data_IF_209266574987
#
_entry.id   IF_209266574987
#
_cell.length_a   1.000
_cell.length_b   1.000
_cell.length_c   1.000
_cell.angle_alpha   90.00
_cell.angle_beta   90.00
_cell.angle_gamma   90.00
#
_symmetry.space_group_name_H-M   'P 1'
#
loop_
_entity.id
_entity.type
_entity.pdbx_description
1 polymer ?
#
# COMPACT_ATOMS: atom_id res chain seq x y z
N UNK A 1 -15.04 15.84 37.68
CA UNK A 1 -14.47 15.35 36.34
C UNK A 1 -14.77 14.32 35.82
N UNK A 2 -15.14 14.60 34.63
CA UNK A 2 -15.99 13.16 33.64
C UNK A 2 -14.91 12.30 32.55
N UNK A 3 -15.41 10.92 32.84
CA UNK A 3 -14.41 10.59 31.53
C UNK A 3 -15.82 9.30 31.08
N UNK A 4 -14.74 9.40 29.73
CA UNK A 4 -16.15 7.72 29.12
C UNK A 4 -15.17 6.43 28.26
N UNK A 5 -15.67 5.98 29.58
CA UNK A 5 -15.52 4.36 29.88
C UNK A 5 -15.64 3.25 28.86
N UNK A 6 -15.50 2.17 28.74
CA UNK A 6 -15.94 1.55 27.91
C UNK A 6 -16.79 1.04 28.00
N UNK A 7 -17.81 1.14 29.11
CA UNK A 7 -18.88 0.76 29.89
C UNK A 7 -20.18 2.01 30.48
N UNK A 8 -19.55 3.15 29.71
CA UNK A 8 -20.28 4.37 30.49
C UNK A 8 -19.66 5.54 30.90
N UNK A 9 -20.33 6.73 31.13
CA UNK A 9 -19.82 7.84 31.58
C UNK A 9 -19.26 7.67 33.02
N UNK A 10 -18.26 7.57 33.56
CA UNK A 10 -18.25 7.92 34.85
C UNK A 10 -17.56 9.21 35.35
N UNK A 11 -18.03 9.61 36.41
CA UNK A 11 -17.80 10.92 37.34
C UNK A 11 -16.93 10.29 38.30
N UNK A 12 -15.41 11.51 38.25
CA UNK A 12 -14.42 11.08 39.06
C UNK A 12 -14.25 11.55 40.41
N UNK A 13 -15.13 12.36 41.06
CA UNK A 13 -15.56 13.08 42.01
C UNK A 13 -16.48 12.33 43.08
N UNK A 14 -17.32 11.51 42.29
CA UNK A 14 -18.12 10.88 42.81
C UNK A 14 -17.99 9.15 42.61
N UNK A 15 -17.33 8.92 41.94
CA UNK A 15 -17.16 7.65 41.48
C UNK A 15 -18.41 7.10 40.94
N UNK A 16 -19.73 7.69 40.50
CA UNK A 16 -20.95 7.44 40.37
C UNK A 16 -20.76 7.24 38.93
N UNK A 17 -21.34 5.97 38.27
CA UNK A 17 -21.91 5.90 37.29
C UNK A 17 -23.18 7.02 37.03
N UNK A 18 -22.76 7.61 35.50
CA UNK A 18 -23.91 8.76 35.15
C UNK A 18 -24.74 7.94 34.15
N UNK A 19 -26.20 7.11 34.81
CA UNK A 19 -27.33 6.43 34.18
C UNK A 19 -27.65 6.93 33.13
N UNK A 20 -27.19 7.26 32.29
CA UNK A 20 -27.72 7.21 31.02
C UNK A 20 -27.34 5.93 30.31
N UNK A 21 -28.05 5.23 29.52
CA UNK A 21 -27.85 3.79 28.61
C UNK A 21 -26.90 2.79 29.16
N UNK A 22 -27.76 1.58 29.31
CA UNK A 22 -26.91 0.70 29.85
C UNK A 22 -26.06 -0.22 28.94
N UNK A 23 -25.40 -1.08 29.18
CA UNK A 23 -24.01 -1.59 28.05
C UNK A 23 -24.20 -1.81 26.43
N UNK A 24 -25.74 -1.54 26.54
CA UNK A 24 -25.84 -1.93 24.96
C UNK A 24 -26.94 -1.26 24.08
N UNK A 25 -27.05 0.01 24.84
CA UNK A 25 -27.67 1.09 23.74
C UNK A 25 -27.38 2.26 23.24
N UNK A 26 -25.86 2.69 23.70
CA UNK A 26 -25.17 3.82 22.98
C UNK A 26 -23.93 3.13 21.98
N UNK A 27 -24.43 2.84 20.65
CA UNK A 27 -23.86 1.64 19.91
C UNK A 27 -22.93 3.54 19.09
N UNK A 28 -21.79 3.91 19.76
CA UNK A 28 -20.60 4.61 19.38
C UNK A 28 -19.94 4.59 20.65
N UNK A 29 -18.64 3.79 21.03
CA UNK A 29 -17.88 4.15 21.41
C UNK A 29 -16.64 4.62 20.91
N UNK A 30 -16.72 6.46 20.41
CA UNK A 30 -15.86 7.12 19.77
C UNK A 30 -14.45 7.01 20.71
N UNK A 31 -13.44 6.22 20.47
CA UNK A 31 -12.10 6.44 20.61
C UNK A 31 -11.22 7.48 19.97
N UNK A 32 -11.49 8.55 19.78
CA UNK A 32 -11.02 9.99 18.82
C UNK A 32 -9.83 9.80 19.76
N UNK A 33 -8.82 10.23 18.64
CA UNK A 33 -7.56 10.60 18.47
C UNK A 33 -7.11 11.31 20.14
N UNK A 34 -5.93 10.64 20.59
CA UNK A 34 -5.39 10.67 21.86
C UNK A 34 -4.82 11.65 21.55
N UNK A 35 -5.63 13.06 21.94
CA UNK A 35 -4.57 14.26 22.15
C UNK A 35 -4.83 14.55 23.59
N UNK A 36 -3.89 14.08 24.63
CA UNK A 36 -3.08 14.54 25.72
C UNK A 36 -2.71 13.71 26.82
N UNK A 37 -1.32 13.28 26.64
CA UNK A 37 -1.20 12.64 28.14
C UNK A 37 -1.20 13.36 28.87
N UNK A 38 -1.95 13.08 29.95
CA UNK A 38 -2.08 13.62 30.73
C UNK A 38 -1.72 12.56 32.42
N UNK A 39 -0.64 12.71 33.08
CA UNK A 39 -0.50 12.12 34.54
C UNK A 39 -1.19 12.64 35.60
N UNK A 40 -2.64 12.24 35.65
CA UNK A 40 -3.22 12.35 37.03
C UNK A 40 -3.44 10.67 36.53
N UNK A 41 -3.62 10.44 38.49
CA UNK A 41 -3.83 8.46 38.83
C UNK A 41 -4.73 8.21 37.76
N UNK A 42 -4.27 7.17 36.98
CA UNK A 42 -5.92 7.10 36.03
C UNK A 42 -6.63 5.86 37.30
N UNK A 43 -7.83 6.62 37.23
CA UNK A 43 -9.03 5.94 37.98
C UNK A 43 -8.94 4.05 37.59
N UNK A 44 -8.47 3.06 38.92
CA UNK A 44 -8.85 1.81 38.90
C UNK A 44 -10.41 1.85 38.19
N UNK A 45 -10.81 1.64 36.86
CA UNK A 45 -11.81 1.31 36.30
C UNK A 45 -12.52 0.27 36.55
N UNK A 46 -12.00 -0.86 36.73
CA UNK A 46 -12.33 -2.59 37.09
C UNK A 46 -13.19 -2.11 38.57
N UNK A 47 -12.11 -1.56 39.61
CA UNK A 47 -12.81 -1.70 41.12
C UNK A 47 -14.08 -0.54 41.10
N UNK A 48 -14.30 0.35 40.39
CA UNK A 48 -14.99 1.25 40.11
C UNK A 48 -16.86 0.33 39.49
N UNK A 49 -16.25 -0.21 38.42
CA UNK A 49 -17.39 -0.88 37.78
C UNK A 49 -17.87 -1.96 38.42
N UNK A 50 -16.89 -2.60 39.17
CA UNK A 50 -17.56 -3.35 40.31
C UNK A 50 -17.95 -3.34 41.65
N UNK A 51 -17.64 -2.05 42.31
CA UNK A 51 -18.55 -0.87 43.11
C UNK A 51 -19.65 -0.29 42.55
N UNK A 52 -19.99 0.29 41.26
CA UNK A 52 -20.72 0.52 40.99
C UNK A 52 -22.14 -0.65 40.39
N UNK A 53 -21.56 -1.87 40.73
CA UNK A 53 -22.45 -3.45 40.80
C UNK A 53 -22.82 -3.17 39.09
N UNK A 54 -22.24 -3.26 38.34
CA UNK A 54 -22.31 -3.17 37.29
C UNK A 54 -22.15 -4.83 36.39
N UNK A 55 -21.40 -5.43 36.84
CA UNK A 55 -20.32 -6.55 36.86
C UNK A 55 -20.52 -7.25 38.06
N UNK A 56 -20.96 -8.44 38.44
CA UNK A 56 -20.83 -9.97 39.74
C UNK A 56 -19.55 -9.79 40.35
N UNK A 57 -18.50 -9.98 39.05
CA UNK A 57 -17.36 -10.08 39.55
C UNK A 57 -16.39 -10.08 38.23
N UNK A 58 -14.99 -10.26 38.72
CA UNK A 58 -13.98 -10.22 37.67
C UNK A 58 -14.04 -10.97 36.53
N UNK A 59 -14.49 -12.13 36.59
CA UNK A 59 -14.98 -12.99 35.39
C UNK A 59 -15.90 -12.18 34.45
N UNK A 60 -16.63 -11.98 34.66
CA UNK A 60 -17.78 -11.20 33.70
C UNK A 60 -17.39 -10.03 33.46
N UNK A 61 -16.71 -8.62 34.20
CA UNK A 61 -15.93 -7.97 33.59
C UNK A 61 -15.13 -7.99 33.00
N UNK A 62 -14.13 -8.91 32.48
CA UNK A 62 -13.42 -9.97 31.34
C UNK A 62 -13.65 -9.96 30.19
N UNK A 63 -15.39 -10.94 30.57
CA UNK A 63 -15.92 -11.36 29.28
C UNK A 63 -16.82 -10.08 28.77
N UNK A 64 -16.81 -9.12 29.01
CA UNK A 64 -17.71 -8.08 28.46
C UNK A 64 -16.76 -7.23 27.90
N UNK A 65 -15.71 -6.80 28.31
CA UNK A 65 -14.43 -6.47 28.10
C UNK A 65 -13.88 -6.82 26.36
N UNK A 66 -13.48 -8.49 26.96
CA UNK A 66 -13.38 -8.87 25.41
C UNK A 66 -14.29 -9.01 24.53
N UNK A 67 -15.35 -9.29 24.90
CA UNK A 67 -16.70 -9.01 23.55
C UNK A 67 -16.46 -7.71 23.03
N UNK A 68 -16.85 -6.32 23.82
CA UNK A 68 -16.10 -5.30 23.70
C UNK A 68 -15.37 -4.88 22.89
N UNK A 69 -14.15 -5.48 22.91
CA UNK A 69 -13.25 -4.91 22.56
C UNK A 69 -12.69 -6.03 21.08
N UNK A 70 -13.61 -7.15 20.94
CA UNK A 70 -13.98 -7.91 19.44
C UNK A 70 -14.79 -6.89 18.64
N UNK A 71 -15.70 -6.77 19.45
CA UNK A 71 -16.89 -6.18 18.30
C UNK A 71 -16.12 -4.83 18.26
N UNK A 72 -15.31 -3.78 18.59
CA UNK A 72 -14.58 -2.88 17.99
C UNK A 72 -13.91 -2.87 17.14
N UNK A 73 -12.87 -4.21 17.26
CA UNK A 73 -12.17 -4.52 16.45
C UNK A 73 -12.39 -4.92 14.99
N UNK A 74 -13.65 -5.40 15.15
CA UNK A 74 -14.76 -6.25 13.71
C UNK A 74 -15.41 -5.19 13.37
N UNK A 75 -15.47 -3.94 13.81
CA UNK A 75 -16.04 -3.10 13.44
C UNK A 75 -15.30 -1.69 12.50
N UNK A 76 -14.13 -2.26 13.41
CA UNK A 76 -12.58 -0.86 12.37
C UNK A 76 -12.39 -1.96 11.44
N UNK A 77 -12.52 -3.28 11.44
CA UNK A 77 -12.09 -4.32 10.19
C UNK A 77 -12.78 -3.97 9.24
N UNK A 78 -14.28 -3.85 9.37
CA UNK A 78 -15.04 -3.91 8.11
C UNK A 78 -15.05 -2.18 7.55
N UNK A 79 -14.91 -1.20 8.61
CA UNK A 79 -14.46 0.25 8.31
C UNK A 79 -13.43 0.00 7.67
N UNK A 80 -12.29 -0.95 7.78
CA UNK A 80 -10.79 -0.78 6.72
C UNK A 80 -10.87 -1.09 5.80
N UNK A 81 -12.27 -1.94 5.10
CA UNK A 81 -12.46 -2.60 3.89
C UNK A 81 -12.83 -1.08 2.80
N UNK A 82 -11.09 -0.29 2.25
CA UNK A 82 -11.75 0.60 1.64
C UNK A 82 -11.22 0.35 -0.02
N UNK A 83 -11.68 1.06 -0.67
CA UNK A 83 -11.05 1.00 -2.44
C UNK A 83 -9.67 1.08 -2.43
N UNK A 84 -8.63 1.99 -1.27
CA UNK A 84 -7.46 1.67 -1.18
C UNK A 84 -7.24 0.46 -1.09
N UNK A 85 -7.38 -0.49 -0.06
CA UNK A 85 -6.88 -1.47 0.31
C UNK A 85 -7.42 -2.69 -0.63
N UNK A 86 -8.43 -2.62 -1.47
CA UNK A 86 -8.56 -3.20 -2.13
C UNK A 86 -8.04 -3.13 -3.15
N UNK A 87 -7.23 -1.93 -3.80
CA UNK A 87 -6.35 -1.33 -4.99
C UNK A 87 -4.77 -2.11 -4.38
N UNK A 88 -4.42 -2.18 -3.25
CA UNK A 88 -2.90 -2.62 -2.44
C UNK A 88 -3.05 -4.00 -2.62
N UNK A 89 -4.45 -4.69 -1.93
CA UNK A 89 -4.29 -6.26 -2.49
C UNK A 89 -4.24 -6.84 -3.75
N UNK A 90 -4.97 -5.80 -4.87
CA UNK A 90 -4.68 -6.12 -6.16
C UNK A 90 -3.45 -5.67 -6.76
N UNK A 91 -2.44 -4.69 -6.43
CA UNK A 91 -0.90 -4.45 -6.64
C UNK A 91 -0.44 -5.97 -6.17
N UNK A 92 -0.73 -6.20 -5.23
CA UNK A 92 0.33 -7.43 -4.39
C UNK A 92 0.19 -8.72 -5.65
N UNK A 93 -1.41 -8.65 -5.51
CA UNK A 93 -1.91 -10.28 -5.97
C UNK A 93 -1.21 -10.06 -8.02
N UNK A 94 -1.11 -8.62 -8.28
CA UNK A 94 -0.64 -8.70 -9.71
C UNK A 94 1.13 -8.97 -9.51
N UNK A 95 1.64 -8.45 -8.67
CA UNK A 95 3.29 -8.96 -8.69
C UNK A 95 2.69 -10.63 -8.65
N UNK A 96 2.66 -11.17 -7.19
CA UNK A 96 2.63 -12.60 -6.96
C UNK A 96 2.36 -13.34 -8.70
N UNK A 97 1.27 -12.74 -9.49
CA UNK A 97 0.73 -13.40 -10.09
C UNK A 97 2.00 -13.58 -11.08
N UNK A 98 2.72 -12.33 -11.15
CA UNK A 98 3.80 -12.79 -12.48
C UNK A 98 4.90 -13.11 -11.89
N UNK A 99 5.35 -13.43 -10.66
CA UNK A 99 6.72 -14.63 -10.45
C UNK A 99 5.81 -16.04 -10.85
N UNK A 100 4.37 -16.20 -10.45
CA UNK A 100 4.24 -17.47 -10.28
C UNK A 100 4.01 -17.83 -12.29
N UNK A 101 3.67 -17.01 -12.51
CA UNK A 101 3.48 -16.98 -13.91
C UNK A 101 4.59 -17.56 -14.76
N UNK A 102 5.86 -16.55 -14.32
CA UNK A 102 7.17 -16.38 -14.89
C UNK A 102 8.04 -18.28 -14.01
N UNK A 103 7.65 -18.51 -13.23
CA UNK A 103 8.13 -20.04 -12.58
C UNK A 103 6.93 -21.12 -13.79
N UNK A 104 5.69 -21.07 -13.81
CA UNK A 104 5.28 -21.86 -14.71
C UNK A 104 5.77 -22.28 -16.12
N UNK A 105 5.87 -21.02 -16.51
CA UNK A 105 6.60 -20.96 -17.66
C UNK A 105 8.22 -21.09 -18.04
N UNK A 106 8.73 -21.00 -17.29
CA UNK A 106 10.26 -21.91 -16.76
C UNK A 106 9.81 -23.08 -16.67
N UNK A 107 9.20 -24.03 -15.80
CA UNK A 107 8.88 -25.06 -16.01
C UNK A 107 8.08 -25.83 -17.16
N UNK A 108 7.14 -25.75 -18.08
CA UNK A 108 6.66 -25.48 -18.84
C UNK A 108 7.84 -25.82 -19.98
N UNK A 109 8.91 -24.98 -20.36
CA UNK A 109 10.27 -24.74 -21.14
C UNK A 109 10.78 -25.83 -20.62
N UNK A 110 11.20 -26.37 -19.52
CA UNK A 110 12.10 -27.67 -19.47
C UNK A 110 11.80 -28.65 -19.70
N UNK A 111 10.40 -28.76 -18.96
CA UNK A 111 9.57 -29.82 -19.53
C UNK A 111 9.53 -30.34 -21.16
N UNK A 112 9.11 -29.23 -21.86
CA UNK A 112 8.80 -29.55 -22.90
C UNK A 112 9.84 -30.02 -23.83
N UNK A 113 11.35 -29.37 -23.09
CA UNK A 113 12.89 -29.85 -24.02
C UNK A 113 12.67 -30.73 -23.77
N UNK A 114 12.58 -32.08 -22.62
CA UNK A 114 12.42 -33.47 -22.90
C UNK A 114 12.04 -34.26 -23.89
N UNK A 115 10.82 -33.41 -24.73
CA UNK A 115 9.81 -34.15 -25.50
C UNK A 115 10.12 -33.62 -27.13
N UNK A 116 10.64 -32.45 -27.07
CA UNK A 116 10.34 -31.40 -28.27
C UNK A 116 11.97 -30.35 -28.70
N UNK A 117 12.45 -30.84 -30.08
CA UNK A 117 13.44 -29.73 -30.44
C UNK A 117 13.19 -28.43 -30.55
N UNK A 118 11.86 -27.87 -30.72
CA UNK A 118 11.53 -26.61 -31.35
C UNK A 118 11.67 -25.80 -30.11
N UNK A 119 12.61 -24.42 -30.23
CA UNK A 119 12.36 -23.55 -29.29
C UNK A 119 11.47 -22.46 -29.35
N UNK A 120 10.56 -23.12 -28.04
CA UNK A 120 9.35 -22.03 -28.07
C UNK A 120 9.11 -21.32 -26.79
N UNK A 121 8.97 -20.26 -26.30
CA UNK A 121 8.82 -19.62 -25.02
C UNK A 121 7.58 -19.39 -24.68
N UNK A 122 7.54 -18.71 -23.21
CA UNK A 122 6.19 -18.21 -22.38
C UNK A 122 5.33 -18.56 -23.20
N UNK A 123 4.23 -17.24 -23.36
CA UNK A 123 2.98 -17.94 -24.21
C UNK A 123 2.35 -18.46 -25.35
N UNK A 124 3.04 -18.22 -26.21
CA UNK A 124 3.47 -19.23 -27.19
C UNK A 124 3.24 -20.41 -27.57
N UNK A 125 4.86 -21.15 -26.03
CA UNK A 125 4.93 -22.52 -25.76
C UNK A 125 3.28 -23.06 -25.00
N UNK A 126 2.75 -22.24 -24.30
CA UNK A 126 1.78 -22.29 -23.57
C UNK A 126 0.69 -22.89 -24.55
N UNK A 127 0.55 -22.30 -25.28
CA UNK A 127 -0.34 -22.24 -26.67
C UNK A 127 -0.18 -23.62 -27.53
N UNK A 128 0.81 -24.13 -27.24
CA UNK A 128 0.87 -25.11 -28.60
C UNK A 128 0.60 -26.72 -27.63
N UNK A 129 0.99 -26.13 -26.49
CA UNK A 129 1.14 -27.46 -25.18
C UNK A 129 -0.65 -27.27 -24.79
N UNK A 130 -1.06 -26.55 -24.40
CA UNK A 130 -2.42 -26.77 -23.94
C UNK A 130 -3.46 -27.80 -24.31
N UNK A 131 -3.11 -28.50 -25.13
CA UNK A 131 -3.91 -29.83 -25.52
C UNK A 131 -2.85 -31.48 -25.30
N UNK A 132 -1.90 -30.77 -24.75
CA UNK A 132 -0.63 -31.62 -24.46
C UNK A 132 -1.00 -32.86 -23.47
N UNK A 133 -0.86 -33.96 -23.63
CA UNK A 133 -1.62 -34.69 -22.58
C UNK A 133 -0.83 -34.99 -21.51
N UNK A 134 0.29 -34.57 -21.20
CA UNK A 134 1.14 -34.11 -20.11
C UNK A 134 1.42 -32.78 -19.94
N UNK A 135 1.62 -32.20 -20.41
CA UNK A 135 2.00 -30.46 -20.06
C UNK A 135 0.82 -29.43 -20.21
N UNK A 136 -0.78 -30.54 -20.54
CA UNK A 136 -1.13 -29.47 -21.29
C UNK A 136 -2.39 -28.81 -19.92
N UNK A 137 -2.43 -29.40 -18.63
CA UNK A 137 -2.82 -28.90 -17.27
C UNK A 137 -2.09 -27.97 -17.05
N UNK A 138 -0.32 -27.56 -17.15
CA UNK A 138 0.67 -26.38 -16.49
C UNK A 138 0.66 -25.34 -18.01
N UNK A 139 0.40 -25.67 -19.05
CA UNK A 139 -0.30 -24.68 -19.69
C UNK A 139 -1.20 -23.88 -20.35
N UNK A 140 -2.51 -24.50 -19.47
CA UNK A 140 -3.91 -24.10 -19.49
C UNK A 140 -3.70 -23.38 -18.51
N UNK A 141 -3.30 -23.71 -16.97
CA UNK A 141 -2.78 -22.99 -15.79
C UNK A 141 -1.96 -21.44 -16.37
N UNK A 142 -0.68 -21.51 -16.87
CA UNK A 142 -0.07 -20.19 -17.56
C UNK A 142 -0.99 -19.08 -18.49
N UNK A 143 -1.68 -20.56 -19.38
CA UNK A 143 -2.86 -19.40 -20.01
C UNK A 143 -3.58 -18.45 -18.95
N UNK A 144 -4.63 -19.20 -18.29
CA UNK A 144 -5.66 -18.70 -17.79
C UNK A 144 -4.78 -17.19 -16.02
N UNK A 145 -3.96 -17.59 -15.90
CA UNK A 145 -3.29 -16.86 -14.87
C UNK A 145 -2.23 -15.81 -16.12
N UNK A 146 -2.53 -15.99 -16.67
CA UNK A 146 -1.66 -14.62 -17.78
C UNK A 146 -3.12 -13.95 -18.35
N UNK A 147 -4.51 -14.32 -18.44
CA UNK A 147 -5.81 -13.92 -18.83
C UNK A 147 -5.82 -12.57 -17.98
N UNK A 148 -6.08 -13.88 -16.19
CA UNK A 148 -6.97 -13.42 -15.37
C UNK A 148 -5.44 -11.82 -14.73
N UNK A 149 -4.52 -12.23 -14.76
CA UNK A 149 -3.42 -10.97 -14.85
C UNK A 149 -3.57 -9.84 -15.70
N UNK A 150 -4.30 -9.86 -16.98
CA UNK A 150 -4.49 -8.52 -17.69
C UNK A 150 -5.94 -7.94 -17.51
N UNK A 151 -6.55 -8.34 -16.76
CA UNK A 151 -7.68 -8.17 -16.31
C UNK A 151 -7.60 -7.65 -15.45
N UNK A 152 -6.60 -7.81 -14.12
CA UNK A 152 -6.90 -6.77 -12.69
C UNK A 152 -5.61 -5.89 -13.17
N UNK A 153 -5.13 -6.36 -14.31
CA UNK A 153 -4.31 -4.70 -14.97
C UNK A 153 -4.99 -4.05 -15.45
N UNK A 154 -6.24 -4.03 -15.27
CA UNK A 154 -7.30 -3.32 -16.09
C UNK A 154 -7.92 -2.84 -14.71
N UNK A 155 -8.42 -3.42 -14.16
CA UNK A 155 -8.99 -2.75 -13.13
C UNK A 155 -8.37 -1.80 -12.44
N UNK A 156 -6.81 -2.18 -12.04
CA UNK A 156 -5.67 -1.41 -11.29
C UNK A 156 -5.59 0.04 -11.67
N UNK A 157 -5.81 0.07 -12.93
CA UNK A 157 -5.60 1.09 -13.73
C UNK A 157 -6.68 2.16 -13.57
N UNK A 158 -8.04 1.57 -13.86
CA UNK A 158 -9.31 2.22 -13.02
C UNK A 158 -9.73 2.71 -12.27
N UNK A 159 -9.01 1.79 -10.99
CA UNK A 159 -9.08 2.05 -9.64
C UNK A 159 -7.83 3.20 -9.51
N UNK A 160 -6.99 3.55 -9.66
CA UNK A 160 -5.74 4.56 -9.31
C UNK A 160 -6.35 5.79 -10.21
N UNK A 161 -6.92 5.65 -11.23
CA UNK A 161 -6.90 6.96 -12.19
C UNK A 161 -8.49 7.74 -11.18
N UNK A 162 -9.03 6.66 -10.53
CA UNK A 162 -10.11 7.50 -9.42
C UNK A 162 -9.54 7.86 -8.06
N UNK A 163 -8.63 7.15 -7.60
CA UNK A 163 -8.24 7.28 -6.51
C UNK A 163 -6.89 8.37 -6.18
N UNK A 164 -6.02 8.42 -7.19
CA UNK A 164 -4.58 8.96 -7.39
C UNK A 164 -4.84 9.44 -8.67
N UNK A 165 -5.57 10.30 -9.31
CA UNK A 165 -5.47 10.82 -10.65
C UNK A 165 -4.07 11.58 -11.00
N UNK A 166 -3.54 12.66 -9.94
CA UNK A 166 -2.49 13.28 -10.41
C UNK A 166 -0.87 12.16 -10.57
N UNK A 167 -0.75 11.45 -9.62
CA UNK A 167 0.36 10.42 -9.66
C UNK A 167 0.17 9.25 -10.88
N UNK A 168 -1.45 8.70 -11.34
CA UNK A 168 -1.15 8.48 -12.13
C UNK A 168 -1.18 9.07 -13.65
N UNK A 169 -1.41 10.56 -13.91
CA UNK A 169 -0.66 11.06 -15.01
C UNK A 169 0.40 11.43 -14.82
N UNK A 170 1.48 11.18 -13.82
CA UNK A 170 2.91 11.74 -13.90
C UNK A 170 3.70 10.13 -14.28
N UNK A 171 3.48 9.40 -13.44
CA UNK A 171 3.84 7.99 -13.29
C UNK A 171 3.08 6.86 -14.59
N UNK A 172 2.08 7.42 -14.55
CA UNK A 172 1.67 6.38 -15.18
C UNK A 172 0.79 4.59 -14.32
N UNK A 173 -1.16 4.76 -14.41
CA UNK A 173 -1.35 4.09 -13.34
C UNK A 173 -0.69 2.98 -12.75
N UNK A 174 -0.01 1.93 -13.64
CA UNK A 174 0.15 0.87 -13.04
C UNK A 174 2.24 0.98 -12.18
N UNK A 175 3.02 2.36 -12.09
CA UNK A 175 3.68 2.56 -11.48
C UNK A 175 3.19 3.43 -9.95
N UNK A 176 2.15 4.11 -10.48
CA UNK A 176 1.24 4.62 -9.35
C UNK A 176 0.73 3.74 -8.44
N UNK A 177 0.22 3.18 -8.59
CA UNK A 177 -0.40 1.61 -8.35
C UNK A 177 0.45 0.95 -6.85
N UNK A 178 2.17 1.02 -7.75
CA UNK A 178 2.95 0.11 -7.15
C UNK A 178 3.70 0.98 -5.97
N UNK A 179 3.64 2.42 -6.26
CA UNK A 179 4.33 3.52 -5.10
C UNK A 179 3.29 2.94 -4.41
N UNK A 180 2.07 3.46 -4.31
CA UNK A 180 0.93 3.58 -3.16
C UNK A 180 1.14 2.36 -2.99
N UNK A 181 1.05 1.38 -3.23
CA UNK A 181 0.94 -0.54 -2.86
C UNK A 181 2.75 -0.19 -1.78
N UNK A 182 3.67 0.04 -2.21
CA UNK A 182 4.83 0.15 -1.66
C UNK A 182 4.96 0.84 -0.24
N UNK A 183 4.37 1.89 -0.31
CA UNK A 183 3.63 3.16 1.02
C UNK A 183 3.57 2.69 1.93
N UNK A 184 1.94 1.49 1.80
CA UNK A 184 1.35 1.24 2.37
C UNK A 184 0.18 2.01 2.69
N UNK A 185 -0.44 3.18 1.29
CA UNK A 185 -1.30 3.55 1.32
C UNK A 185 -1.03 5.05 0.85
N UNK A 186 -2.09 5.73 0.18
CA UNK A 186 -1.93 6.80 -0.64
C UNK A 186 -1.68 7.75 0.32
N UNK A 187 -2.54 7.73 1.50
CA UNK A 187 -1.91 9.00 2.77
C UNK A 187 -0.72 9.01 3.23
N UNK A 188 0.06 7.75 3.64
CA UNK A 188 1.38 7.65 3.78
C UNK A 188 2.38 7.96 2.98
N UNK A 189 2.32 7.66 1.71
CA UNK A 189 2.83 7.78 0.68
C UNK A 189 2.77 9.57 0.64
N UNK A 190 1.89 10.25 0.70
CA UNK A 190 1.59 11.42 1.33
C UNK A 190 2.62 11.87 2.04
N UNK A 191 3.00 11.67 2.89
CA UNK A 191 3.64 11.88 4.19
C UNK A 191 4.88 11.77 4.24
N UNK A 192 5.47 11.14 2.86
CA UNK A 192 7.08 10.72 2.37
C UNK A 192 7.53 11.57 2.14
N UNK A 193 9.18 11.75 2.24
CA UNK A 193 9.70 12.46 1.76
C UNK A 193 10.24 12.18 0.53
N UNK A 194 10.82 13.71 -0.71
CA UNK A 194 10.61 12.96 -2.12
C UNK A 194 11.97 12.37 -2.01
N UNK A 195 12.84 11.90 -0.93
CA UNK A 195 14.47 11.47 -1.12
C UNK A 195 13.99 9.82 -0.95
N UNK A 196 12.86 9.86 -0.01
CA UNK A 196 12.92 8.26 0.23
C UNK A 196 11.76 7.66 -0.55
N UNK A 197 10.99 8.57 -1.46
CA UNK A 197 10.14 8.11 -2.92
C UNK A 197 11.17 7.39 -4.05
N UNK A 198 12.33 8.76 -3.98
CA UNK A 198 12.98 8.51 -5.03
C UNK A 198 14.08 6.91 -5.10
N UNK A 199 14.33 6.70 -3.55
CA UNK A 199 14.95 5.34 -3.40
C UNK A 199 14.16 4.02 -2.70
N UNK A 200 12.53 4.27 -3.05
CA UNK A 200 11.94 3.33 -2.56
C UNK A 200 12.28 2.10 -3.44
N UNK A 201 12.23 0.63 -2.92
CA UNK A 201 12.46 0.06 -4.18
C UNK A 201 13.65 -0.79 -3.99
N UNK A 202 14.86 0.14 -3.23
CA UNK A 202 16.33 -0.13 -3.34
C UNK A 202 16.88 -0.34 -1.41
N UNK A 203 15.86 -0.65 -1.09
CA UNK A 203 16.19 -0.92 0.31
C UNK A 203 17.40 -1.93 0.61
N UNK A 204 17.33 -2.59 -0.14
CA UNK A 204 18.82 -3.65 0.31
C UNK A 204 20.18 -2.48 -0.26
N UNK A 205 19.67 -1.88 -0.92
CA UNK A 205 20.92 -0.97 -1.53
C UNK A 205 21.48 0.03 -0.95
N UNK A 206 20.44 0.72 -0.15
CA UNK A 206 20.47 1.68 0.55
C UNK A 206 20.81 1.82 2.09
N UNK A 207 20.71 0.14 2.52
CA UNK A 207 20.82 0.15 3.72
C UNK A 207 22.62 -0.34 3.85
N UNK A 208 23.01 -1.18 2.52
CA UNK A 208 24.23 -1.26 2.13
C UNK A 208 25.11 -0.39 2.09
N UNK A 209 24.53 1.19 1.92
CA UNK A 209 24.90 2.42 1.72
C UNK A 209 25.19 2.80 2.95
N UNK A 210 24.52 2.92 4.33
CA UNK A 210 23.99 3.58 5.31
C UNK A 210 25.10 2.74 6.08
N UNK A 211 25.78 1.94 5.74
CA UNK A 211 26.36 0.27 6.33
C UNK A 211 27.71 0.83 5.86
N UNK A 212 27.77 2.17 4.96
CA UNK A 212 29.12 2.50 4.71
C UNK A 212 29.89 1.10 3.91
N UNK A 213 29.16 0.03 3.16
CA UNK A 213 29.57 -0.82 2.45
C UNK A 213 29.33 -0.56 0.85
N UNK A 214 28.56 0.74 0.06
CA UNK A 214 28.30 0.78 -1.04
C UNK A 214 28.13 2.09 -1.31
N UNK A 215 28.19 2.79 -2.66
CA UNK A 215 27.89 4.28 -3.13
C UNK A 215 26.04 4.17 -2.81
N UNK A 216 25.50 5.16 -2.64
CA UNK A 216 23.88 5.73 -2.72
C UNK A 216 23.16 5.11 -3.59
N UNK A 217 22.11 4.34 -3.77
CA UNK A 217 21.17 3.84 -4.58
C UNK A 217 20.80 5.44 -5.40
N UNK A 218 20.29 5.39 -7.19
CA UNK A 218 20.13 6.50 -7.20
C UNK A 218 18.80 6.69 -7.60
N UNK A 219 18.34 5.59 -7.68
CA UNK A 219 16.52 5.62 -7.40
C UNK A 219 16.05 4.12 -7.45
N UNK A 220 14.97 3.65 -6.81
CA UNK A 220 14.16 2.72 -6.45
C UNK A 220 13.39 2.25 -7.53
N UNK A 221 12.30 1.99 -7.59
CA UNK A 221 10.90 1.72 -8.25
C UNK A 221 10.60 2.37 -9.25
N UNK A 222 11.03 3.71 -9.22
CA UNK A 222 10.95 5.02 -10.07
C UNK A 222 11.59 4.73 -11.37
N UNK A 223 12.80 4.47 -11.44
CA UNK A 223 13.40 4.03 -12.54
C UNK A 223 13.19 3.11 -13.45
N UNK A 224 11.32 2.30 -13.53
CA UNK A 224 10.86 2.32 -14.00
C UNK A 224 10.36 2.63 -15.48
N UNK A 225 10.62 4.49 -14.78
CA UNK A 225 9.46 5.17 -15.42
C UNK A 225 10.04 5.59 -16.65
N UNK A 226 10.05 5.91 -17.69
CA UNK A 226 10.72 6.37 -18.86
C UNK A 226 11.22 7.79 -18.86
N UNK A 227 11.43 8.61 -17.87
CA UNK A 227 12.29 9.50 -17.87
C UNK A 227 13.22 9.78 -17.35
N UNK A 228 13.16 8.31 -16.43
CA UNK A 228 14.44 7.86 -15.62
C UNK A 228 15.59 6.71 -16.21
N UNK A 229 14.41 5.76 -16.73
CA UNK A 229 14.96 4.85 -18.02
C UNK A 229 16.10 5.04 -18.64
N UNK A 230 15.15 5.90 -20.02
CA UNK A 230 15.06 6.47 -20.77
C UNK A 230 16.37 7.34 -21.12
N UNK A 231 16.59 7.87 -19.72
CA UNK A 231 17.77 9.06 -20.09
C UNK A 231 19.11 8.27 -19.69
N UNK A 232 20.33 9.20 -19.91
CA UNK A 232 21.93 8.35 -20.05
C UNK A 232 22.04 8.21 -18.80
N UNK A 233 23.07 7.14 -18.31
CA UNK A 233 23.44 6.79 -16.97
C UNK A 233 23.60 7.55 -16.07
N UNK A 234 24.48 8.70 -16.44
CA UNK A 234 24.79 10.14 -15.83
C UNK A 234 23.46 11.21 -15.20
N UNK A 235 22.71 10.82 -16.03
CA UNK A 235 21.17 12.25 -15.81
C UNK A 235 20.38 11.03 -15.15
N UNK A 236 20.73 9.91 -14.81
CA UNK A 236 19.53 8.92 -14.29
C UNK A 236 19.20 9.77 -13.16
N UNK A 237 19.80 10.03 -12.06
CA UNK A 237 19.79 10.25 -10.49
C UNK A 237 19.63 12.01 -10.47
N UNK A 238 19.81 12.81 -11.51
CA UNK A 238 19.11 14.00 -11.40
C UNK A 238 17.39 13.65 -11.88
N UNK A 239 17.53 13.05 -13.28
CA UNK A 239 15.91 12.81 -13.41
C UNK A 239 15.13 11.88 -12.65
N UNK A 240 15.66 11.14 -11.64
CA UNK A 240 14.58 10.22 -10.93
C UNK A 240 14.30 11.55 -9.54
N UNK A 241 15.37 12.23 -9.02
CA UNK A 241 14.98 13.36 -8.04
C UNK A 241 14.06 14.36 -8.69
N UNK A 242 14.14 14.65 -9.98
CA UNK A 242 12.93 15.51 -10.34
C UNK A 242 11.16 15.10 -10.42
N UNK A 243 11.64 13.61 -10.74
CA UNK A 243 10.23 12.77 -10.46
C UNK A 243 9.88 12.69 -9.91
N UNK A 244 10.53 12.54 -8.46
CA UNK A 244 10.48 11.78 -6.92
C UNK A 244 9.51 13.46 -6.19
N UNK A 245 10.41 14.48 -6.40
CA UNK A 245 9.91 15.25 -6.17
C UNK A 245 8.16 15.88 -6.69
N UNK A 246 8.02 15.81 -7.57
CA UNK A 246 6.73 16.09 -8.47
C UNK A 246 6.03 14.80 -7.92
N UNK A 247 6.04 13.49 -7.82
CA UNK A 247 5.24 12.65 -6.87
C UNK A 247 5.20 12.74 -6.12
N UNK A 248 5.64 13.09 -5.01
CA UNK A 248 5.42 13.63 -3.60
C UNK A 248 4.69 14.96 -3.42
N UNK A 249 4.63 15.73 -4.61
CA UNK A 249 3.56 16.89 -4.36
C UNK A 249 1.93 16.28 -5.42
N UNK A 250 2.23 15.48 -6.00
CA UNK A 250 0.97 14.32 -6.79
C UNK A 250 0.15 13.95 -5.66
N UNK A 251 1.20 13.45 -4.58
CA UNK A 251 0.84 12.55 -3.30
C UNK A 251 -0.18 13.25 -2.42
N UNK A 252 0.19 14.36 -2.05
CA UNK A 252 -0.29 15.31 -1.15
C UNK A 252 -1.34 16.01 -2.02
N UNK A 253 -1.55 16.11 -3.43
CA UNK A 253 -2.74 16.73 -3.98
C UNK A 253 -3.56 15.62 -3.82
N UNK A 254 -3.17 14.60 -4.31
CA UNK A 254 -4.25 13.33 -4.33
C UNK A 254 -4.80 12.83 -2.97
N UNK A 255 -4.07 13.09 -2.24
CA UNK A 255 -4.60 12.67 -0.47
C UNK A 255 -5.21 13.63 -0.10
N UNK A 256 -5.39 15.06 -0.24
CA UNK A 256 -5.65 16.13 -0.09
C UNK A 256 -6.96 16.21 -0.51
N UNK A 257 -7.21 15.36 -1.70
CA UNK A 257 -8.72 15.68 -2.18
C UNK A 257 -8.62 16.94 -3.41
N UNK A 258 -7.63 17.51 -3.77
CA UNK A 258 -7.16 18.56 -4.39
C UNK A 258 -7.83 18.56 -5.60
N UNK A 259 -8.04 17.77 -6.68
CA UNK A 259 -8.41 18.01 -7.65
C UNK A 259 -7.21 17.69 -8.56
N UNK A 260 -7.27 17.62 -10.13
CA UNK A 260 -6.20 17.51 -10.92
C UNK A 260 -5.43 18.39 -11.34
N UNK A 261 -4.27 18.84 -10.99
CA UNK A 261 -3.35 19.76 -11.40
C UNK A 261 -2.41 19.25 -12.64
N UNK A 262 -3.05 20.47 -13.90
CA UNK A 262 -2.83 20.20 -15.14
C UNK A 262 -0.76 20.41 -15.08
N UNK A 263 -0.38 21.29 -14.42
CA UNK A 263 0.56 22.27 -14.52
C UNK A 263 1.72 21.26 -14.05
N UNK A 264 1.40 19.86 -13.08
CA UNK A 264 2.84 19.06 -12.50
C UNK A 264 3.59 18.51 -13.83
N UNK A 265 3.03 18.49 -14.49
CA UNK A 265 3.08 16.97 -15.69
C UNK A 265 4.04 18.13 -16.86
N UNK A 266 3.69 19.49 -16.59
CA UNK A 266 4.69 20.33 -17.59
C UNK A 266 5.13 20.90 -17.07
N UNK A 267 5.86 21.04 -15.46
CA UNK A 267 6.52 21.24 -14.97
C UNK A 267 7.92 20.59 -14.89
N UNK A 268 7.35 19.11 -14.44
CA UNK A 268 8.39 17.81 -14.95
C UNK A 268 9.08 17.97 -15.81
N UNK A 269 8.01 17.61 -16.87
CA UNK A 269 8.99 18.16 -18.36
C UNK A 269 9.67 19.02 -18.29
N UNK A 270 9.52 20.05 -18.65
CA UNK A 270 10.77 21.45 -18.80
C UNK A 270 11.66 21.05 -17.48
N UNK A 271 11.60 20.56 -16.18
CA UNK A 271 12.99 20.27 -15.52
C UNK A 271 13.70 19.51 -16.14
N UNK A 272 12.90 18.37 -16.86
CA UNK A 272 13.23 16.86 -17.81
C UNK A 272 14.40 17.72 -18.87
N UNK A 273 13.61 18.64 -19.49
CA UNK A 273 14.54 19.24 -20.49
C UNK A 273 15.81 20.06 -20.35
N UNK A 274 15.84 21.02 -19.31
CA UNK A 274 17.22 21.58 -18.80
C UNK A 274 18.26 20.32 -18.08
N UNK A 275 17.25 19.21 -17.57
CA UNK A 275 18.40 18.27 -17.37
C UNK A 275 19.48 18.02 -18.65
N UNK A 276 18.47 17.68 -19.56
CA UNK A 276 19.53 17.22 -21.03
C UNK A 276 20.14 18.46 -21.45
N UNK A 277 19.33 19.58 -21.62
CA UNK A 277 20.30 20.62 -22.45
C UNK A 277 21.88 20.86 -21.51
N UNK A 278 21.78 21.03 -19.96
CA UNK A 278 23.10 21.76 -19.05
C UNK A 278 24.31 20.08 -19.09
N UNK A 279 23.92 19.41 -20.00
CA UNK A 279 24.71 18.21 -20.16
C UNK A 279 25.49 18.10 -20.96
N UNK A 280 27.03 18.48 -21.46
CA UNK A 280 27.21 18.32 -22.94
C UNK A 280 27.53 16.96 -23.30
N UNK A 281 26.74 16.84 -24.56
CA UNK A 281 27.09 15.65 -25.30
C UNK A 281 28.74 15.69 -25.53
N UNK A 282 29.12 14.72 -25.19
CA UNK A 282 30.90 14.28 -25.62
C UNK A 282 30.70 14.20 -26.88
N UNK A 283 31.91 14.89 -27.30
CA UNK A 283 31.97 14.68 -28.94
C UNK A 283 33.10 13.24 -28.83
#
# INVERSE_FOLDING_TARGET
>A
MQIHAWFGRVDLETGALLTGGGPAEDGAVSLESASRAFPVPQPDLRALALKGGLFAGDAEYNACLREAALSLVQGRLSASVTAEQDLLFAVQALDGMAEALNLLEERLYEWSRLHRQKIAHGRELAEELADDEKMGTLASAALSLRSYRKSLEAEVVVAVQALAPNLSILAGPVLAARIISRAGGLHNLARMPASRIQVMGAEKSLFKHLSGHAPSPKHGIIYRHPAVSGSARRLRGKAARALAAKLAIAARLDAGSAGLSPDLAASLQARLREIRQKTPRRA
#
